data_IF_105759001694
#
_entry.id   IF_105759001694
#
_cell.length_a   1.000
_cell.length_b   1.000
_cell.length_c   1.000
_cell.angle_alpha   90.00
_cell.angle_beta   90.00
_cell.angle_gamma   90.00
#
_symmetry.space_group_name_H-M   'P 1'
#
loop_
_entity.id
_entity.type
_entity.pdbx_description
1 polymer ?
#
# COMPACT_ATOMS: atom_id res chain seq x y z
N UNK A 1 8.76 23.85 35.33
CA UNK A 1 8.90 22.66 35.93
C UNK A 1 7.64 21.72 35.47
N UNK A 2 7.33 21.49 34.37
CA UNK A 2 6.09 21.25 33.87
C UNK A 2 5.91 20.81 32.95
N UNK A 3 7.23 21.00 31.52
CA UNK A 3 6.96 20.90 30.60
C UNK A 3 8.25 19.89 29.65
N UNK A 4 8.81 19.40 30.72
CA UNK A 4 10.11 18.19 30.50
C UNK A 4 9.55 16.74 30.89
N UNK A 5 8.19 16.88 31.35
CA UNK A 5 7.61 15.23 31.63
C UNK A 5 7.19 14.55 30.58
N UNK A 6 6.58 15.75 29.61
CA UNK A 6 5.72 14.80 28.08
C UNK A 6 7.30 14.54 27.29
N UNK A 7 8.90 14.67 27.43
CA UNK A 7 9.13 14.35 26.62
C UNK A 7 9.64 13.09 27.23
N UNK A 8 9.87 12.59 27.57
CA UNK A 8 10.23 11.16 28.18
C UNK A 8 9.70 10.03 27.91
N UNK A 9 7.96 10.26 27.40
CA UNK A 9 7.02 9.51 27.35
C UNK A 9 6.99 8.94 25.88
N UNK A 10 7.83 9.86 25.08
CA UNK A 10 7.82 9.85 23.68
C UNK A 10 9.38 8.57 23.01
N UNK A 11 10.16 8.41 23.85
CA UNK A 11 11.20 7.96 23.93
C UNK A 11 11.31 6.10 24.08
N UNK A 12 10.04 5.67 24.75
CA UNK A 12 10.24 4.26 24.47
C UNK A 12 9.03 3.80 23.84
N UNK A 13 9.00 4.20 22.55
CA UNK A 13 8.18 3.71 20.84
C UNK A 13 9.52 2.66 20.81
N UNK A 14 9.38 1.60 21.38
CA UNK A 14 9.98 -0.20 20.65
C UNK A 14 9.47 0.11 19.32
N UNK A 15 10.34 0.76 18.21
CA UNK A 15 9.95 0.50 16.67
C UNK A 15 10.02 -1.13 16.66
N UNK A 16 8.98 -1.83 17.08
CA UNK A 16 8.92 -3.26 16.60
C UNK A 16 7.21 -2.75 15.86
N UNK A 17 8.12 -2.27 14.52
CA UNK A 17 6.61 -2.52 13.57
C UNK A 17 6.99 -4.49 13.24
N UNK A 18 5.44 -4.67 13.53
CA UNK A 18 5.03 -6.30 13.16
C UNK A 18 6.57 -6.83 11.86
N UNK A 19 7.45 -7.16 12.39
CA UNK A 19 8.45 -7.91 10.93
C UNK A 19 7.07 -9.21 10.82
N UNK A 20 7.02 -9.13 9.91
CA UNK A 20 6.60 -10.60 9.02
C UNK A 20 7.51 -11.71 9.84
N UNK A 21 7.13 -13.05 10.47
CA UNK A 21 8.04 -13.64 10.56
C UNK A 21 7.60 -15.41 10.26
N UNK A 22 8.56 -16.32 10.31
CA UNK A 22 8.16 -17.32 9.64
C UNK A 22 7.12 -18.39 10.33
N UNK A 23 6.35 -17.75 11.95
CA UNK A 23 5.24 -18.15 12.11
C UNK A 23 4.01 -17.71 11.98
N UNK A 24 4.22 -16.78 10.71
CA UNK A 24 2.96 -15.92 10.48
C UNK A 24 2.94 -16.67 9.05
N UNK A 25 3.67 -17.50 8.77
CA UNK A 25 3.42 -18.58 7.31
C UNK A 25 2.20 -18.81 7.33
N UNK A 26 1.24 -20.07 7.88
CA UNK A 26 0.21 -20.33 7.91
C UNK A 26 -1.17 -19.12 7.67
N UNK A 27 -1.05 -18.21 7.92
CA UNK A 27 -1.73 -17.14 7.38
C UNK A 27 -1.62 -16.40 6.00
N UNK A 28 -0.25 -16.80 5.42
CA UNK A 28 0.18 -15.93 4.50
C UNK A 28 -0.17 -16.87 2.86
N UNK A 29 0.64 -18.34 3.38
CA UNK A 29 0.63 -19.40 2.81
C UNK A 29 -0.19 -19.42 1.94
N UNK A 30 -0.45 -19.42 0.72
CA UNK A 30 -1.54 -19.90 -0.99
C UNK A 30 -2.62 -18.94 -0.81
N UNK A 31 -2.13 -17.40 -0.16
CA UNK A 31 -3.32 -16.22 -0.20
C UNK A 31 -2.63 -15.69 -1.33
N UNK A 32 -3.89 -15.28 -2.26
CA UNK A 32 -3.00 -14.11 -3.33
C UNK A 32 -3.44 -12.52 -2.82
N UNK A 33 -2.17 -12.33 -2.98
CA UNK A 33 -1.87 -10.88 -2.61
C UNK A 33 -1.78 -10.14 -4.19
N UNK A 34 -2.66 -9.10 -3.90
CA UNK A 34 -2.24 -7.81 -5.15
C UNK A 34 -2.08 -6.49 -4.60
N UNK A 35 -0.12 -6.45 -5.25
CA UNK A 35 0.02 -5.31 -4.46
C UNK A 35 0.33 -4.06 -6.03
N UNK A 36 -0.41 -3.30 -5.56
CA UNK A 36 0.21 -1.94 -6.40
C UNK A 36 1.11 -0.84 -5.86
N UNK A 37 1.74 -0.64 -7.05
CA UNK A 37 3.59 0.54 -6.66
C UNK A 37 4.70 -0.95 -6.35
N UNK A 38 4.23 -2.07 -6.79
CA UNK A 38 5.37 -3.27 -6.33
C UNK A 38 7.00 -2.64 -6.50
N UNK A 39 6.94 -2.03 -7.63
CA UNK A 39 8.24 -1.52 -8.17
C UNK A 39 9.30 -1.33 -7.39
N UNK A 40 8.88 -0.60 -6.28
CA UNK A 40 10.22 0.26 -5.05
C UNK A 40 9.58 0.37 -4.02
N UNK A 41 10.33 0.28 -2.47
CA UNK A 41 9.80 0.64 -1.27
C UNK A 41 9.39 -0.10 -0.94
N UNK A 42 8.60 0.38 -0.06
CA UNK A 42 7.48 -0.28 1.19
C UNK A 42 6.95 -1.62 0.05
N UNK A 43 5.86 -1.46 -0.82
CA UNK A 43 5.59 -2.43 -2.03
C UNK A 43 6.26 -3.34 -2.37
N UNK A 44 7.48 -3.14 -2.59
CA UNK A 44 8.93 -4.21 -3.04
C UNK A 44 9.23 -5.33 -2.05
N UNK A 45 9.64 -4.51 -1.26
CA UNK A 45 9.57 -5.11 0.41
C UNK A 45 8.75 -6.16 1.13
N UNK A 46 7.06 -5.44 0.92
CA UNK A 46 6.02 -6.29 1.23
C UNK A 46 5.80 -7.59 0.25
N UNK A 47 5.89 -7.21 -1.24
CA UNK A 47 6.02 -8.65 -2.08
C UNK A 47 7.38 -9.62 -1.76
N UNK A 48 8.12 -9.13 -1.68
CA UNK A 48 9.35 -10.61 -0.97
C UNK A 48 8.90 -11.00 0.03
N UNK A 49 8.58 -10.39 1.29
CA UNK A 49 8.27 -10.88 2.58
C UNK A 49 7.19 -12.02 2.27
N UNK A 50 5.99 -11.80 1.81
CA UNK A 50 4.97 -12.43 1.34
C UNK A 50 5.14 -13.82 0.74
N UNK A 51 5.96 -13.57 -0.44
CA UNK A 51 6.40 -14.50 -1.32
C UNK A 51 7.11 -15.27 -0.77
N UNK A 52 8.08 -14.88 0.27
CA UNK A 52 8.73 -15.49 1.08
C UNK A 52 8.39 -16.78 2.40
N UNK A 53 6.87 -16.49 2.46
CA UNK A 53 5.81 -16.83 3.25
C UNK A 53 5.00 -18.10 2.68
N UNK A 54 5.18 -18.10 1.14
CA UNK A 54 4.55 -18.89 0.02
C UNK A 54 3.31 -18.52 -0.21
N UNK A 55 3.25 -16.79 -0.31
CA UNK A 55 2.07 -16.22 -0.49
C UNK A 55 1.94 -16.01 -2.06
N UNK A 56 1.24 -15.90 -3.29
CA UNK A 56 0.94 -15.64 -4.31
C UNK A 56 0.78 -14.75 -4.41
N UNK A 57 2.08 -13.73 -4.71
CA UNK A 57 2.13 -12.14 -4.86
C UNK A 57 1.22 -11.66 -6.49
N UNK A 58 0.61 -10.80 -6.98
CA UNK A 58 0.10 -10.22 -8.42
C UNK A 58 0.98 -8.79 -7.99
N UNK A 59 2.36 -8.61 -8.68
CA UNK A 59 2.93 -7.43 -8.53
C UNK A 59 2.46 -6.10 -9.71
N UNK A 60 2.03 -5.15 -9.21
CA UNK A 60 1.35 -3.91 -10.28
C UNK A 60 1.82 -2.60 -10.51
N UNK A 61 2.76 -2.31 -11.27
CA UNK A 61 3.09 -0.61 -11.21
C UNK A 61 2.79 -0.27 -12.91
N UNK A 62 3.61 0.19 -13.29
CA UNK A 62 4.17 0.90 -14.78
C UNK A 62 5.40 0.58 -15.39
N UNK A 63 6.21 0.05 -14.70
CA UNK A 63 7.58 -0.32 -14.97
C UNK A 63 8.14 -2.15 -15.29
N UNK A 64 7.61 -2.24 -15.97
CA UNK A 64 7.41 -3.66 -16.50
C UNK A 64 8.67 -4.47 -16.40
N UNK A 65 9.59 -4.06 -16.23
CA UNK A 65 11.31 -4.45 -16.38
C UNK A 65 11.76 -4.42 -14.59
N UNK A 66 11.17 -3.56 -14.18
CA UNK A 66 11.09 -3.84 -12.56
C UNK A 66 10.25 -4.60 -12.25
N UNK A 67 9.37 -5.18 -12.23
CA UNK A 67 8.81 -5.67 -11.91
C UNK A 67 9.29 -7.46 -12.22
N UNK A 68 9.01 -7.57 -13.45
CA UNK A 68 9.89 -8.65 -14.01
C UNK A 68 11.26 -8.97 -13.22
N UNK A 69 12.31 -8.34 -12.89
CA UNK A 69 13.46 -8.28 -12.39
C UNK A 69 13.13 -9.10 -10.70
N UNK A 70 11.89 -8.10 -10.16
CA UNK A 70 11.70 -8.72 -8.60
C UNK A 70 10.50 -10.34 -8.90
N UNK A 71 10.05 -10.32 -10.03
CA UNK A 71 9.17 -11.84 -10.09
C UNK A 71 10.23 -13.00 -10.07
N UNK A 72 11.60 -12.20 -11.20
CA UNK A 72 12.92 -13.45 -11.20
C UNK A 72 13.24 -13.67 -9.89
N UNK A 73 13.54 -12.67 -8.86
CA UNK A 73 14.06 -12.68 -7.92
C UNK A 73 13.54 -13.58 -6.95
N UNK A 74 11.98 -13.63 -6.81
CA UNK A 74 10.49 -14.20 -6.07
C UNK A 74 11.15 -15.50 -6.44
N UNK A 75 10.60 -15.92 -7.49
CA UNK A 75 10.09 -17.42 -8.10
C UNK A 75 11.87 -17.91 -8.12
N UNK A 76 13.03 -17.42 -8.21
CA UNK A 76 14.35 -18.03 -7.90
C UNK A 76 14.65 -18.46 -6.26
N UNK A 77 13.74 -17.73 -5.33
CA UNK A 77 13.76 -18.30 -3.86
C UNK A 77 12.52 -19.14 -3.85
N UNK A 78 11.80 -19.54 -4.77
CA UNK A 78 10.88 -20.50 -4.83
C UNK A 78 9.83 -20.47 -4.80
N UNK A 79 9.51 -19.06 -4.83
CA UNK A 79 8.15 -18.47 -4.67
C UNK A 79 7.36 -18.30 -5.49
N UNK A 80 6.29 -17.55 -5.33
CA UNK A 80 5.17 -17.36 -6.53
C UNK A 80 4.56 -16.16 -7.10
N UNK A 81 5.03 -15.65 -7.88
CA UNK A 81 4.71 -13.78 -8.46
C UNK A 81 3.80 -14.16 -9.93
N UNK A 82 3.32 -13.52 -10.54
CA UNK A 82 2.78 -12.58 -11.60
C UNK A 82 2.87 -11.54 -11.73
N UNK A 83 3.25 -10.59 -13.10
CA UNK A 83 3.36 -9.67 -13.07
C UNK A 83 2.51 -9.06 -14.05
N UNK A 84 1.61 -7.69 -13.71
CA UNK A 84 1.08 -6.88 -14.57
C UNK A 84 1.06 -5.70 -14.58
N UNK A 85 1.15 -5.29 -16.42
CA UNK A 85 1.73 -4.12 -15.85
C UNK A 85 0.91 -2.86 -15.63
N UNK A 86 0.59 -2.05 -14.67
CA UNK A 86 -0.39 -1.18 -14.85
C UNK A 86 -0.41 0.40 -14.05
N UNK A 87 -0.98 1.31 -14.80
CA UNK A 87 -1.31 2.58 -14.13
C UNK A 87 -2.56 2.46 -13.38
N UNK A 88 -2.45 2.52 -12.39
CA UNK A 88 -3.41 2.91 -10.54
C UNK A 88 -4.51 4.09 -11.73
N UNK A 89 -4.14 4.97 -12.32
CA UNK A 89 -4.88 6.06 -12.81
C UNK A 89 -6.04 5.59 -13.67
N UNK A 90 -5.72 4.40 -14.45
CA UNK A 90 -6.40 4.23 -14.92
C UNK A 90 -7.28 2.67 -14.96
N UNK A 91 -8.81 3.07 -14.43
CA UNK A 91 -9.99 2.21 -14.16
C UNK A 91 -10.27 1.12 -14.86
N UNK A 92 -9.90 1.05 -15.89
CA UNK A 92 -10.11 -0.25 -16.75
C UNK A 92 -8.79 -1.24 -16.36
N UNK A 93 -7.14 -0.32 -16.01
CA UNK A 93 -6.36 -1.58 -16.13
C UNK A 93 -6.54 -1.92 -15.01
N UNK A 94 -7.31 -1.46 -13.68
CA UNK A 94 -7.22 -2.22 -12.24
C UNK A 94 -8.36 -2.74 -12.54
N UNK A 95 -9.42 -2.88 -13.29
CA UNK A 95 -10.39 -4.62 -13.53
C UNK A 95 -9.28 -5.45 -14.34
N UNK A 96 -8.29 -5.09 -15.14
CA UNK A 96 -7.65 -6.15 -15.97
C UNK A 96 -6.91 -6.73 -14.68
N UNK A 97 -6.54 -5.86 -13.90
CA UNK A 97 -5.71 -6.18 -13.08
C UNK A 97 -6.19 -7.54 -12.29
N UNK A 98 -7.39 -7.03 -11.22
CA UNK A 98 -8.18 -7.89 -11.05
C UNK A 98 -8.45 -9.35 -11.50
N UNK A 99 -9.12 -9.15 -13.08
CA UNK A 99 -8.77 -10.18 -13.63
C UNK A 99 -8.26 -10.94 -14.06
N UNK A 100 -7.19 -10.74 -14.56
CA UNK A 100 -5.65 -11.35 -14.24
C UNK A 100 -4.97 -12.43 -12.95
N UNK A 101 -4.88 -11.70 -11.63
CA UNK A 101 -4.98 -12.10 -10.65
C UNK A 101 -5.77 -13.70 -10.03
N UNK A 102 -7.56 -13.22 -11.14
CA UNK A 102 -8.34 -14.13 -10.77
C UNK A 102 -8.03 -15.48 -11.55
N UNK A 103 -7.97 -15.06 -13.09
CA UNK A 103 -7.54 -16.37 -14.08
C UNK A 103 -6.42 -16.83 -13.43
N UNK A 104 -5.54 -16.67 -13.14
CA UNK A 104 -4.13 -17.11 -12.14
C UNK A 104 -4.04 -17.97 -11.19
N UNK A 105 -4.62 -17.30 -10.35
CA UNK A 105 -4.83 -17.77 -9.23
C UNK A 105 -6.46 -18.25 -8.38
N UNK A 106 -7.27 -17.65 -9.27
CA UNK A 106 -8.66 -18.11 -9.02
C UNK A 106 -9.15 -17.21 -7.66
N UNK A 107 -8.72 -16.63 -6.64
CA UNK A 107 -9.14 -15.44 -6.27
C UNK A 107 -8.34 -14.65 -5.70
N UNK A 108 -9.12 -13.65 -5.34
CA UNK A 108 -7.74 -12.63 -4.66
C UNK A 108 -8.25 -12.07 -2.76
N UNK A 109 -7.00 -12.83 -2.20
CA UNK A 109 -7.35 -12.19 -0.58
C UNK A 109 -6.98 -11.16 -0.13
N UNK A 110 -5.95 -10.52 -0.69
CA UNK A 110 -5.45 -9.36 0.08
C UNK A 110 -5.28 -8.48 -1.12
N UNK A 111 -6.06 -7.44 -0.83
CA UNK A 111 -5.67 -6.06 -1.84
C UNK A 111 -5.43 -4.84 -1.40
N UNK A 112 -3.57 -4.61 -1.86
CA UNK A 112 -3.06 -3.82 -1.11
C UNK A 112 -2.53 -2.56 -2.00
N UNK A 113 -3.46 -1.50 -1.83
CA UNK A 113 -3.21 -0.15 -2.78
C UNK A 113 -1.79 0.54 -1.77
N UNK A 114 -1.08 0.65 -2.97
CA UNK A 114 0.07 1.15 -1.98
C UNK A 114 0.80 2.10 -3.22
N UNK A 115 0.49 2.29 -4.29
CA UNK A 115 1.10 3.13 -5.63
C UNK A 115 0.87 4.92 -4.90
N UNK A 116 2.19 5.34 -4.57
CA UNK A 116 1.67 6.49 -4.49
C UNK A 116 3.03 7.51 -5.30
N UNK A 117 2.86 8.61 -5.53
CA UNK A 117 3.47 9.72 -5.84
C UNK A 117 3.55 11.31 -5.34
N UNK A 118 4.39 12.06 -5.19
CA UNK A 118 4.79 12.93 -4.31
C UNK A 118 5.58 14.18 -5.07
N UNK A 119 5.27 15.31 -4.48
CA UNK A 119 6.15 16.53 -5.20
C UNK A 119 6.25 17.62 -3.59
N UNK A 120 7.22 18.11 -3.56
CA UNK A 120 7.98 18.47 -2.26
C UNK A 120 8.49 20.04 -3.03
N UNK A 121 7.82 21.15 -2.68
CA UNK A 121 7.89 22.15 -2.67
C UNK A 121 7.03 23.19 -2.33
N UNK A 122 7.17 24.69 -1.97
CA UNK A 122 5.70 25.67 -2.21
C UNK A 122 4.80 25.27 -2.67
N UNK A 123 3.71 25.51 -2.62
CA UNK A 123 2.53 25.13 -2.89
C UNK A 123 2.20 25.74 -4.64
N UNK A 124 2.83 27.09 -4.68
CA UNK A 124 2.26 27.86 -6.01
C UNK A 124 3.63 27.92 -6.44
N UNK A 125 4.71 27.15 -6.20
CA UNK A 125 6.11 26.49 -7.27
C UNK A 125 5.91 25.13 -7.77
N UNK A 126 5.01 24.59 -6.92
CA UNK A 126 4.88 23.05 -7.87
C UNK A 126 4.29 23.30 -9.13
N UNK A 127 4.17 22.48 -10.40
CA UNK A 127 3.64 22.88 -11.53
C UNK A 127 1.87 22.58 -11.38
N UNK A 128 1.42 22.70 -11.61
CA UNK A 128 0.05 22.58 -11.70
C UNK A 128 -0.14 20.94 -11.60
N UNK A 129 -0.24 20.16 -12.30
CA UNK A 129 -0.36 19.06 -13.43
C UNK A 129 0.55 18.03 -12.46
N UNK A 130 1.45 18.86 -11.62
CA UNK A 130 2.10 17.70 -10.53
C UNK A 130 0.84 17.49 -9.74
N UNK A 131 0.53 18.51 -9.28
CA UNK A 131 -0.78 18.44 -8.27
C UNK A 131 -1.77 17.74 -8.71
N UNK A 132 -2.22 17.54 -9.68
CA UNK A 132 -3.08 16.77 -10.59
C UNK A 132 -2.94 15.61 -10.19
N UNK A 133 -1.75 15.03 -11.47
CA UNK A 133 -0.90 13.67 -11.17
C UNK A 133 -0.99 12.87 -9.34
N UNK A 134 -0.85 13.69 -8.90
CA UNK A 134 -0.83 13.60 -7.15
C UNK A 134 -2.24 12.57 -7.12
N UNK A 135 -3.18 13.37 -7.34
CA UNK A 135 -4.62 13.23 -7.30
C UNK A 135 -4.93 12.23 -7.62
N UNK A 136 -4.56 12.07 -8.77
CA UNK A 136 -4.89 11.23 -10.01
C UNK A 136 -4.46 9.54 -9.62
N UNK A 137 -3.05 9.69 -9.13
CA UNK A 137 -2.42 8.58 -8.69
C UNK A 137 -2.78 7.90 -6.95
N UNK A 138 -2.47 9.10 -6.30
CA UNK A 138 -2.55 8.86 -5.15
C UNK A 138 -4.16 8.57 -4.21
N UNK A 139 -5.22 9.68 -4.77
CA UNK A 139 -6.55 8.81 -4.60
C UNK A 139 -7.56 8.48 -5.30
N UNK A 140 -6.94 8.72 -6.66
CA UNK A 140 -7.69 7.96 -7.60
C UNK A 140 -7.71 6.51 -7.99
N UNK A 141 -6.40 6.53 -8.19
CA UNK A 141 -5.85 5.26 -8.29
C UNK A 141 -5.92 3.96 -6.85
N UNK A 142 -5.95 4.73 -5.56
CA UNK A 142 -6.69 3.85 -4.58
C UNK A 142 -8.16 3.55 -5.15
N UNK A 143 -9.22 4.74 -4.82
CA UNK A 143 -10.80 4.34 -5.25
C UNK A 143 -11.14 3.19 -6.13
N UNK A 144 -10.57 3.29 -7.46
CA UNK A 144 -10.31 2.19 -8.41
C UNK A 144 -10.27 0.93 -7.35
N UNK A 145 -8.49 0.75 -6.73
CA UNK A 145 -8.16 -0.63 -7.02
C UNK A 145 -9.22 -1.13 -5.72
N UNK A 146 -9.63 -0.26 -4.56
CA UNK A 146 -10.14 -0.37 -3.87
C UNK A 146 -11.67 -0.84 -4.26
N UNK A 147 -11.90 -0.17 -5.42
CA UNK A 147 -13.35 -0.99 -5.89
C UNK A 147 -13.49 -2.00 -6.61
N UNK A 148 -12.14 -2.16 -7.45
CA UNK A 148 -12.05 -3.77 -8.23
C UNK A 148 -11.71 -4.97 -6.76
N UNK A 149 -11.35 -4.37 -5.62
CA UNK A 149 -11.08 -5.10 -4.93
C UNK A 149 -12.33 -5.61 -3.76
N UNK A 150 -13.13 -4.54 -3.49
CA UNK A 150 -14.36 -4.92 -3.10
C UNK A 150 -15.52 -5.41 -3.48
N UNK A 151 -15.59 -5.35 -5.27
CA UNK A 151 -16.57 -6.16 -6.12
C UNK A 151 -15.86 -7.36 -5.60
N UNK A 152 -14.89 -7.99 -5.89
CA UNK A 152 -14.68 -9.10 -6.00
C UNK A 152 -14.50 -10.00 -4.16
N UNK A 153 -14.47 -9.09 -3.26
CA UNK A 153 -14.59 -9.82 -2.20
C UNK A 153 -16.20 -9.77 -1.63
N UNK A 154 -16.70 -9.03 -2.54
CA UNK A 154 -18.61 -9.07 -2.25
C UNK A 154 -19.02 -10.59 -2.88
N UNK A 155 -18.40 -10.83 -4.13
CA UNK A 155 -18.73 -11.51 -4.85
C UNK A 155 -18.40 -13.19 -3.99
N UNK A 156 -16.90 -13.25 -3.79
CA UNK A 156 -16.30 -14.75 -2.98
C UNK A 156 -16.76 -14.89 -1.45
N UNK A 157 -17.54 -13.70 -1.17
CA UNK A 157 -17.45 -13.56 0.58
C UNK A 157 -16.61 -13.60 1.27
N UNK A 158 -15.07 -12.89 1.08
CA UNK A 158 -13.94 -12.53 2.14
C UNK A 158 -13.23 -11.70 1.52
N UNK A 159 -12.33 -11.78 1.96
CA UNK A 159 -11.51 -10.34 1.45
C UNK A 159 -10.21 -9.60 2.35
N UNK A 160 -9.39 -8.70 1.98
CA UNK A 160 -8.69 -8.16 3.12
C UNK A 160 -8.13 -6.63 2.17
N UNK A 161 -9.11 -5.55 2.23
CA UNK A 161 -7.92 -4.68 1.31
C UNK A 161 -7.49 -3.69 2.54
N UNK A 162 -6.11 -3.39 1.99
CA UNK A 162 -5.31 -2.49 2.58
C UNK A 162 -5.15 -1.57 1.68
N UNK A 163 -5.19 -0.25 2.57
CA UNK A 163 -4.50 1.03 2.06
C UNK A 163 -3.67 1.49 3.25
N UNK A 164 -2.46 1.94 1.45
CA UNK A 164 -1.30 2.32 2.52
C UNK A 164 -1.42 3.75 2.73
N UNK A 165 -1.68 4.78 3.51
CA UNK A 165 -1.94 5.92 3.95
C UNK A 165 -0.41 6.43 4.16
N UNK A 166 -0.11 7.39 5.20
CA UNK A 166 0.73 8.12 6.10
C UNK A 166 0.68 8.92 7.02
N UNK A 167 1.55 8.98 8.07
CA UNK A 167 1.47 9.88 9.02
C UNK A 167 0.80 11.31 8.83
N UNK A 168 1.27 11.52 7.41
CA UNK A 168 0.50 12.79 7.10
C UNK A 168 -0.56 13.16 6.58
N UNK A 169 -1.57 11.51 7.01
CA UNK A 169 -3.05 11.32 6.79
C UNK A 169 -3.30 12.01 7.36
N UNK A 170 -2.65 12.35 9.04
CA UNK A 170 -3.74 13.08 9.97
C UNK A 170 -2.58 14.65 10.52
N UNK A 171 -1.40 14.07 9.90
CA UNK A 171 -0.23 15.52 10.60
C UNK A 171 -0.14 16.05 9.31
N UNK A 172 -0.17 17.09 8.01
CA UNK A 172 0.32 17.49 7.60
C UNK A 172 1.55 18.01 7.44
N UNK A 173 2.69 17.96 6.83
CA UNK A 173 3.79 18.38 6.57
C UNK A 173 3.55 19.80 5.44
N UNK A 174 4.58 20.65 5.79
CA UNK A 174 4.71 21.96 4.75
C UNK A 174 5.37 21.83 3.41
N UNK A 175 5.31 21.94 2.60
CA UNK A 175 5.47 22.08 1.17
C UNK A 175 5.43 20.37 0.38
N UNK A 176 4.49 19.64 1.46
CA UNK A 176 3.89 18.36 1.02
C UNK A 176 2.25 18.88 0.65
N UNK A 177 1.56 19.33 0.15
CA UNK A 177 0.23 20.16 0.48
C UNK A 177 -0.66 18.87 -0.09
N UNK A 178 -0.23 18.77 -1.72
CA UNK A 178 -1.52 17.72 -2.51
C UNK A 178 -1.10 16.54 -2.03
N UNK A 179 -0.10 15.96 -1.53
CA UNK A 179 0.64 14.15 -0.73
C UNK A 179 -0.49 14.63 0.32
N UNK A 180 -0.56 15.59 1.47
CA UNK A 180 -1.00 15.07 2.45
C UNK A 180 -2.33 15.62 2.36
N UNK A 181 -2.73 16.23 1.24
CA UNK A 181 -4.45 16.00 0.93
C UNK A 181 -4.98 14.78 0.41
N UNK A 182 -4.26 14.49 -0.20
CA UNK A 182 -4.77 12.77 -1.11
C UNK A 182 -4.75 11.75 0.48
N UNK A 183 -3.74 11.94 1.08
CA UNK A 183 -3.39 11.08 2.12
C UNK A 183 -4.32 11.22 3.36
N UNK A 184 -4.43 12.46 3.38
CA UNK A 184 -6.11 12.66 4.00
C UNK A 184 -7.33 12.08 3.73
N UNK A 185 -7.49 12.03 2.22
CA UNK A 185 -8.43 11.00 1.50
C UNK A 185 -8.56 9.74 1.47
N UNK A 186 -7.32 9.20 1.90
CA UNK A 186 -7.12 7.94 1.58
C UNK A 186 -7.37 7.06 3.60
N UNK A 187 -7.38 8.11 4.72
CA UNK A 187 -8.31 7.38 6.00
C UNK A 187 -9.31 7.92 5.53
N UNK A 188 -9.97 9.00 5.40
CA UNK A 188 -11.11 8.83 5.17
C UNK A 188 -12.13 7.42 3.86
N UNK A 189 -11.66 7.81 3.36
CA UNK A 189 -11.71 6.38 1.97
C UNK A 189 -11.95 4.88 2.71
N UNK A 190 -11.02 4.79 3.81
CA UNK A 190 -10.61 3.43 4.13
C UNK A 190 -11.86 3.43 5.37
N UNK A 191 -12.20 4.38 6.11
CA UNK A 191 -13.24 4.67 6.93
C UNK A 191 -14.23 4.07 6.60
N UNK A 192 -14.95 4.84 5.24
CA UNK A 192 -16.08 5.05 5.02
C UNK A 192 -16.50 3.78 4.22
N UNK A 193 -15.84 2.99 3.83
CA UNK A 193 -15.83 1.47 3.51
C UNK A 193 -15.93 0.36 4.43
N UNK A 194 -15.22 0.43 5.55
CA UNK A 194 -15.20 -0.07 6.98
C UNK A 194 -16.44 -0.27 7.32
N UNK A 195 -17.37 1.36 7.21
CA UNK A 195 -18.72 1.48 8.18
C UNK A 195 -19.40 0.65 6.81
N UNK A 196 -19.63 0.93 6.00
CA UNK A 196 -20.19 0.06 4.96
C UNK A 196 -20.11 -1.75 5.03
N UNK A 197 -19.07 -2.01 5.07
CA UNK A 197 -18.59 -3.29 5.54
C UNK A 197 -19.28 -3.80 6.80
N UNK A 198 -19.32 -3.11 7.94
CA UNK A 198 -19.56 -3.10 9.25
C UNK A 198 -21.29 -3.24 9.27
N UNK A 199 -21.57 -2.41 8.89
CA UNK A 199 -23.25 -2.02 8.34
C UNK A 199 -24.08 -3.30 7.39
N UNK A 200 -23.13 -3.75 6.56
CA UNK A 200 -23.74 -4.68 6.01
C UNK A 200 -23.82 -6.44 6.57
N UNK A 201 -23.25 -6.01 7.98
CA UNK A 201 -22.81 -7.24 8.46
C UNK A 201 -21.80 -8.15 8.48
N UNK A 202 -21.01 -7.98 7.67
CA UNK A 202 -19.72 -9.38 6.91
C UNK A 202 -18.75 -8.99 7.93
N UNK A 203 -18.64 -10.45 8.74
CA UNK A 203 -17.30 -11.19 9.16
C UNK A 203 -16.29 -11.06 8.73
N UNK A 204 -16.53 -11.14 7.50
CA UNK A 204 -15.38 -11.95 6.47
C UNK A 204 -14.38 -11.05 6.00
N UNK A 205 -14.92 -9.97 5.25
CA UNK A 205 -14.44 -8.90 4.76
C UNK A 205 -13.20 -7.89 5.68
N UNK A 206 -12.49 -7.55 5.47
CA UNK A 206 -11.59 -6.47 6.18
C UNK A 206 -11.30 -5.40 5.33
N UNK A 207 -11.29 -4.02 6.23
CA UNK A 207 -10.79 -2.67 5.75
C UNK A 207 -9.45 -2.24 7.17
N UNK A 208 -8.49 -2.49 6.15
CA UNK A 208 -7.64 -1.68 7.34
C UNK A 208 -6.52 -0.55 6.51
N UNK A 209 -6.10 0.60 7.18
CA UNK A 209 -5.55 1.89 6.42
C UNK A 209 -4.44 1.66 7.54
N UNK A 210 -3.62 1.22 6.83
CA UNK A 210 -1.51 1.03 7.28
C UNK A 210 -0.84 2.63 6.98
N UNK A 211 -0.24 3.12 8.63
CA UNK A 211 0.15 4.57 8.33
C UNK A 211 1.61 4.30 8.63
N UNK A 212 2.56 3.82 7.73
CA UNK A 212 3.80 4.07 8.07
C UNK A 212 4.56 5.69 7.98
N UNK A 213 5.13 5.63 9.40
CA UNK A 213 6.33 6.74 9.47
C UNK A 213 7.51 7.15 8.28
N UNK A 214 7.79 8.13 8.17
CA UNK A 214 8.79 8.17 6.82
C UNK A 214 10.13 7.69 7.20
N UNK A 215 10.22 6.69 7.37
CA UNK A 215 11.70 5.57 7.67
C UNK A 215 11.80 5.09 6.23
N UNK A 216 11.31 4.31 5.17
CA UNK A 216 11.27 3.22 4.47
C UNK A 216 11.33 3.55 3.05
N UNK A 217 11.31 4.89 2.22
CA UNK A 217 11.45 4.43 1.07
C UNK A 217 12.26 5.08 -0.25
N UNK A 218 12.94 5.59 -0.80
CA UNK A 218 13.68 6.07 -1.85
C UNK A 218 12.91 7.33 -2.06
N UNK A 219 12.14 7.73 -1.51
CA UNK A 219 11.24 8.91 -2.13
C UNK A 219 11.89 10.13 -1.42
N UNK A 220 12.41 9.94 -0.42
CA UNK A 220 13.39 11.13 0.70
C UNK A 220 14.87 11.39 -0.14
N UNK A 221 15.61 10.46 -0.58
CA UNK A 221 16.75 10.58 -0.97
C UNK A 221 17.93 11.14 -0.12
N UNK A 222 17.44 10.94 0.75
CA UNK A 222 18.41 11.50 2.58
C UNK A 222 18.99 9.69 3.31
N UNK A 223 20.01 9.30 2.93
CA UNK A 223 20.64 8.76 3.91
C UNK A 223 20.43 9.40 5.12
N UNK A 224 19.50 9.38 6.19
CA UNK A 224 19.97 9.89 7.82
C UNK A 224 20.43 8.74 8.39
N UNK A 225 21.91 8.98 8.75
CA UNK A 225 22.89 7.87 9.54
C UNK A 225 22.34 7.99 10.93
N UNK A 226 21.13 8.67 11.43
CA UNK A 226 20.78 8.91 12.66
C UNK A 226 19.87 7.99 13.59
N UNK A 227 19.19 6.70 12.60
CA UNK A 227 18.05 5.91 13.08
C UNK A 227 18.60 4.66 13.18
N UNK A 228 19.51 4.70 13.36
CA UNK A 228 19.82 2.66 13.86
C UNK A 228 20.65 2.56 15.31
N UNK A 229 19.93 2.65 16.36
CA UNK A 229 20.60 2.06 17.73
C UNK A 229 19.10 1.51 18.09
#
# INVERSE_FOLDING_TARGET
MLLVLLAVLQLSGCAVSPRLKPSDQPSVARKTFVITGASSGFGRGVALKLAALQGDVVLAARRTDVLEELAAQIRMAGGSALVVTTDVSNPNEMQDLARAAIERFGRIDVWINNAAVGALGRFEDVPVEDHARIVDVNLKGMIYGSHAAMRQFRAQGFGTLVNVGSVESEIPLAYHASSAATKGGVINLGAAIAEEIRLSGSETINVATVMPWAVDTPFLGINLPFLVH
#
